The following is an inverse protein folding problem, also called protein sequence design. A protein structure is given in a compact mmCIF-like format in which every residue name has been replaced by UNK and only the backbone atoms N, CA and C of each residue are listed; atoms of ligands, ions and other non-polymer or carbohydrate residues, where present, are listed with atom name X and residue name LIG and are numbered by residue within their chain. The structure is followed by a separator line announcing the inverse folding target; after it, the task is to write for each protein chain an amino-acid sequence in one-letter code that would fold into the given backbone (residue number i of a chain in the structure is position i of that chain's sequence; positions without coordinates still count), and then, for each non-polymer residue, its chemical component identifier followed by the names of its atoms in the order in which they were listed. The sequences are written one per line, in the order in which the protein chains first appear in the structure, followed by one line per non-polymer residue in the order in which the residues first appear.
data_IF_733762619461
#
_entry.id   IF_733762619461
#
_cell.length_a   1.000
_cell.length_b   1.000
_cell.length_c   1.000
_cell.angle_alpha   90.00
_cell.angle_beta   90.00
_cell.angle_gamma   90.00
#
_symmetry.space_group_name_H-M   'P 1'
#
loop_
_entity.id
_entity.type
_entity.pdbx_description
1 polymer ?
#
# COMPACT_ATOMS: atom_id res chain seq x y z
N UNK A 1 7.97 -22.01 -10.33
CA UNK A 1 7.50 -20.81 -9.66
C UNK A 1 7.87 -19.98 -8.46
N UNK A 2 8.45 -18.85 -8.35
CA UNK A 2 9.20 -18.19 -7.35
C UNK A 2 8.39 -17.83 -6.55
N UNK A 3 8.59 -18.41 -5.23
CA UNK A 3 7.75 -17.53 -3.69
C UNK A 3 8.19 -16.82 -3.15
N UNK A 4 7.73 -15.66 -2.98
CA UNK A 4 8.33 -14.78 -2.02
C UNK A 4 7.79 -14.89 -0.79
N UNK A 5 8.76 -14.44 0.29
CA UNK A 5 8.33 -14.70 1.40
C UNK A 5 8.22 -13.24 2.23
N UNK A 6 6.82 -13.28 2.64
CA UNK A 6 7.13 -11.45 3.45
C UNK A 6 7.90 -11.46 4.72
N UNK A 7 8.77 -12.38 5.58
CA UNK A 7 9.76 -12.08 6.33
C UNK A 7 10.73 -11.58 5.68
N UNK A 8 11.13 -11.54 4.21
CA UNK A 8 12.05 -11.19 3.96
C UNK A 8 12.10 -9.54 3.59
N UNK A 9 10.78 -8.58 3.63
CA UNK A 9 10.73 -7.62 3.76
C UNK A 9 11.46 -7.01 3.96
N UNK A 10 12.73 -5.89 3.40
CA UNK A 10 13.75 -5.51 4.71
C UNK A 10 13.17 -4.30 5.56
N UNK A 11 13.52 -3.94 6.32
CA UNK A 11 13.29 -2.58 7.21
C UNK A 11 12.99 -1.32 6.42
N UNK A 12 12.27 -0.60 6.79
CA UNK A 12 11.69 0.74 6.17
C UNK A 12 12.23 1.81 7.28
N UNK A 13 12.29 2.79 6.54
CA UNK A 13 12.93 4.29 6.87
C UNK A 13 12.12 5.41 6.83
N UNK A 14 12.11 6.21 7.16
CA UNK A 14 11.21 7.57 6.88
C UNK A 14 12.15 8.62 7.57
N UNK A 15 12.26 10.15 6.36
CA UNK A 15 13.05 11.04 7.57
C UNK A 15 11.83 11.76 7.76
N UNK A 16 11.70 12.71 9.14
CA UNK A 16 11.08 13.20 9.99
C UNK A 16 10.71 14.01 9.14
N UNK A 17 11.52 14.65 8.16
CA UNK A 17 11.29 16.18 7.12
C UNK A 17 9.46 15.34 5.87
N UNK A 18 9.92 14.09 5.71
CA UNK A 18 8.84 13.73 4.70
C UNK A 18 7.63 13.07 5.85
N UNK A 19 7.67 12.71 6.86
CA UNK A 19 6.78 12.26 7.73
C UNK A 19 6.09 13.51 8.57
N UNK A 20 6.43 15.02 8.28
CA UNK A 20 6.01 16.22 8.63
C UNK A 20 4.85 16.29 7.31
N UNK A 21 5.65 16.20 6.03
CA UNK A 21 5.19 16.50 4.71
C UNK A 21 3.60 15.53 4.65
N UNK A 22 3.68 14.83 3.97
CA UNK A 22 2.69 13.84 4.00
C UNK A 22 2.77 12.36 4.12
N UNK A 23 3.73 12.41 4.97
CA UNK A 23 3.54 10.74 5.55
C UNK A 23 2.96 10.32 6.92
N UNK A 24 2.94 9.04 6.90
CA UNK A 24 2.22 8.81 8.18
C UNK A 24 3.12 7.59 9.16
N UNK A 25 2.70 7.36 10.17
CA UNK A 25 3.25 6.42 10.66
C UNK A 25 1.97 5.85 11.55
N UNK A 26 1.83 4.77 11.35
CA UNK A 26 0.71 3.85 12.03
C UNK A 26 1.20 2.54 12.82
N UNK A 27 0.76 2.08 14.09
CA UNK A 27 1.28 1.30 15.02
C UNK A 27 0.26 1.25 16.10
N UNK A 28 0.24 -0.36 16.64
CA UNK A 28 -0.46 -0.69 17.52
C UNK A 28 0.32 -0.62 19.06
N UNK A 29 -0.59 -1.42 19.71
CA UNK A 29 0.21 -1.64 21.47
C UNK A 29 1.11 -3.01 21.32
N UNK A 30 1.18 -3.84 20.22
CA UNK A 30 1.70 -4.89 19.78
C UNK A 30 2.99 -4.25 19.25
N UNK A 31 3.35 -3.38 18.40
CA UNK A 31 4.24 -2.35 17.79
C UNK A 31 5.39 -2.41 18.58
N UNK A 32 4.78 -1.26 20.12
CA UNK A 32 5.29 -1.34 21.05
C UNK A 32 5.82 -2.05 21.75
N UNK A 33 5.36 -3.52 21.91
CA UNK A 33 5.46 -4.61 23.23
C UNK A 33 6.32 -5.74 22.30
N UNK A 34 6.79 -5.81 20.65
CA UNK A 34 7.25 -6.48 19.79
C UNK A 34 8.44 -6.30 19.55
N UNK A 35 9.03 -4.78 19.27
CA UNK A 35 10.02 -4.18 19.22
C UNK A 35 10.90 -4.38 19.47
N UNK A 36 12.46 -4.24 18.87
CA UNK A 36 13.60 -4.02 19.56
C UNK A 36 13.53 -2.97 20.71
N UNK A 37 14.32 -2.90 21.39
CA UNK A 37 14.55 -1.73 22.57
C UNK A 37 15.11 -0.45 21.90
N UNK A 38 15.70 -1.08 20.94
CA UNK A 38 16.02 0.63 19.86
C UNK A 38 14.94 0.98 18.87
N UNK A 39 13.79 0.13 18.59
CA UNK A 39 12.70 0.68 17.94
C UNK A 39 11.73 1.23 18.71
N UNK A 40 11.59 1.16 20.17
CA UNK A 40 10.63 1.34 20.78
C UNK A 40 10.80 2.85 21.30
N UNK A 41 12.06 2.83 21.87
CA UNK A 41 12.89 4.16 21.83
C UNK A 41 12.51 5.34 20.71
N UNK A 42 12.68 4.87 19.13
CA UNK A 42 12.50 5.71 17.93
C UNK A 42 10.62 6.08 17.85
N UNK A 43 9.88 5.44 18.34
CA UNK A 43 8.44 5.13 18.25
C UNK A 43 8.35 6.38 19.06
N UNK A 44 8.85 6.07 20.65
CA UNK A 44 8.07 6.90 21.48
C UNK A 44 9.21 8.64 21.32
N UNK A 45 9.99 8.18 20.71
CA UNK A 45 11.07 9.85 20.09
C UNK A 45 10.08 10.48 19.29
N UNK A 46 9.24 9.83 18.17
CA UNK A 46 8.48 9.93 17.20
C UNK A 46 7.12 11.07 18.02
N UNK A 47 6.65 9.76 18.97
CA UNK A 47 5.68 10.54 19.67
C UNK A 47 6.04 11.73 20.41
N UNK A 48 7.02 11.84 21.01
CA UNK A 48 7.08 12.74 21.56
C UNK A 48 7.31 14.32 20.83
N UNK A 49 8.12 14.01 19.58
CA UNK A 49 8.01 15.09 18.67
C UNK A 49 7.06 15.68 18.06
N UNK A 50 5.62 14.72 18.25
CA UNK A 50 4.38 14.72 17.91
C UNK A 50 3.41 15.56 18.98
N UNK A 51 4.34 15.76 20.19
CA UNK A 51 3.58 16.21 21.77
C UNK A 51 3.71 17.72 21.80
N UNK A 52 5.06 18.19 21.62
CA UNK A 52 6.24 19.02 21.49
C UNK A 52 5.72 20.30 20.25
N UNK A 53 5.22 19.46 19.48
CA UNK A 53 4.79 20.01 18.54
C UNK A 53 5.61 21.07 17.48
N UNK A 54 6.78 19.84 17.46
CA UNK A 54 8.14 20.26 16.37
C UNK A 54 7.37 20.26 14.77
N UNK A 55 8.50 21.58 14.89
CA UNK A 55 7.95 21.77 13.32
C UNK A 55 7.28 21.12 12.58
N UNK A 56 6.07 21.30 11.52
CA UNK A 56 5.32 20.38 10.52
C UNK A 56 4.98 19.29 11.20
N UNK A 57 5.06 18.72 11.92
CA UNK A 57 4.88 17.55 12.79
C UNK A 57 3.02 17.69 12.73
N UNK A 58 1.89 16.95 12.13
CA UNK A 58 1.00 17.24 12.60
C UNK A 58 0.11 16.20 12.93
N UNK A 59 -0.38 15.65 13.97
CA UNK A 59 -1.47 14.81 14.69
C UNK A 59 -1.65 14.04 13.67
N UNK A 60 -2.38 14.33 12.27
CA UNK A 60 -2.87 13.76 11.40
C UNK A 60 -1.71 12.75 10.30
N UNK A 61 -0.62 12.72 11.26
CA UNK A 61 0.67 12.08 10.77
C UNK A 61 0.64 10.66 11.43
N UNK A 62 0.37 10.60 12.57
CA UNK A 62 0.41 9.64 13.50
C UNK A 62 -0.89 9.33 13.57
N UNK A 63 -0.61 7.50 13.54
CA UNK A 63 -2.53 6.94 13.65
C UNK A 63 -2.06 5.65 14.75
N UNK A 64 -2.04 5.92 16.23
CA UNK A 64 -1.82 4.51 17.39
C UNK A 64 -3.16 3.72 16.81
N UNK A 65 -3.42 2.40 16.12
CA UNK A 65 -4.94 1.54 16.25
C UNK A 65 -5.21 1.11 17.47
N UNK A 66 -5.66 1.45 18.13
CA UNK A 66 -6.56 1.10 19.96
C UNK A 66 -7.09 -0.07 19.67
N UNK A 67 -7.16 -0.56 18.71
CA UNK A 67 -8.12 -1.83 18.52
C UNK A 67 -6.96 -2.84 17.58
N UNK A 68 -5.80 -3.49 18.40
CA UNK A 68 -5.04 -4.20 17.17
C UNK A 68 -5.83 -5.04 16.45
N UNK A 69 -6.88 -5.87 16.54
CA UNK A 69 -7.32 -6.92 15.42
C UNK A 69 -7.58 -6.11 13.88
N UNK A 70 -7.30 -4.73 14.25
CA UNK A 70 -7.77 -3.94 12.62
C UNK A 70 -6.55 -3.58 12.50
N UNK A 71 -5.40 -3.96 12.78
CA UNK A 71 -3.77 -3.60 11.95
C UNK A 71 -3.46 -5.23 12.01
N UNK A 72 -4.09 -5.52 10.93
CA UNK A 72 -3.94 -6.98 10.02
C UNK A 72 -2.68 -7.03 9.36
N UNK A 73 -1.35 -6.48 9.99
CA UNK A 73 -0.04 -6.69 9.08
C UNK A 73 0.62 -7.38 9.99
N UNK A 74 1.89 -8.10 9.29
CA UNK A 74 2.99 -8.36 10.01
C UNK A 74 3.41 -7.72 10.11
N UNK A 75 3.75 -6.38 9.28
CA UNK A 75 4.71 -5.67 9.42
C UNK A 75 4.30 -5.08 11.25
N UNK A 76 5.85 -4.77 11.67
CA UNK A 76 5.86 -3.98 13.17
C UNK A 76 4.80 -2.24 13.00
N UNK A 77 5.64 -1.95 12.51
CA UNK A 77 5.42 -0.63 11.94
C UNK A 77 5.09 -0.24 11.06
N UNK A 78 4.35 0.37 10.27
CA UNK A 78 3.51 0.94 8.92
C UNK A 78 3.96 2.11 8.70
N UNK A 79 5.01 2.42 7.79
CA UNK A 79 5.43 3.90 7.54
C UNK A 79 4.95 4.19 5.70
N UNK A 80 4.24 5.43 5.38
CA UNK A 80 3.84 6.01 4.53
C UNK A 80 4.30 7.07 4.39
N UNK A 81 4.93 7.66 2.61
CA UNK A 81 5.38 8.36 2.47
C UNK A 81 4.83 9.61 1.96
N UNK A 82 3.57 9.15 1.66
CA UNK A 82 2.27 10.26 0.53
C UNK A 82 1.00 10.35 0.98
N UNK A 83 0.53 10.92 1.03
CA UNK A 83 -1.35 11.17 1.01
C UNK A 83 -1.83 10.12 0.47
N UNK A 84 -1.96 9.25 -0.65
CA UNK A 84 -2.64 8.25 -0.73
C UNK A 84 -2.32 7.10 -0.21
N UNK A 85 -1.50 7.12 0.17
CA UNK A 85 -0.55 5.74 0.75
C UNK A 85 -1.43 6.02 2.01
N UNK A 86 -1.62 7.04 2.87
CA UNK A 86 -1.56 7.36 4.27
C UNK A 86 -3.51 7.52 4.11
N UNK A 87 -4.04 7.64 3.21
CA UNK A 87 -5.48 7.51 3.16
C UNK A 87 -6.11 6.05 3.14
N UNK A 88 -5.53 5.39 2.08
CA UNK A 88 -5.86 4.38 2.16
C UNK A 88 -5.79 2.94 3.07
N UNK A 89 -4.40 3.57 3.99
CA UNK A 89 -3.81 2.74 5.41
C UNK A 89 -5.12 3.07 6.05
N UNK A 90 -5.74 4.22 6.53
CA UNK A 90 -7.16 4.66 7.17
C UNK A 90 -7.89 4.02 6.78
N UNK A 91 -8.23 3.21 5.66
CA UNK A 91 -9.17 2.58 5.13
C UNK A 91 -8.38 1.53 5.51
N UNK A 92 -7.49 1.09 5.12
CA UNK A 92 -7.61 -0.71 5.84
C UNK A 92 -8.07 -0.88 7.46
N UNK A 93 -7.57 0.26 8.14
CA UNK A 93 -7.50 -0.19 9.40
C UNK A 93 -8.98 -0.01 10.42
N UNK A 94 -9.76 1.19 9.41
CA UNK A 94 -11.39 0.92 9.54
C UNK A 94 -12.16 -0.56 9.80
N UNK A 95 -12.68 -0.48 11.29
CA UNK A 95 -13.41 -1.72 11.69
C UNK A 95 -14.26 -2.44 10.64
N UNK A 96 -14.96 -1.96 10.00
CA UNK A 96 -15.92 -2.34 8.96
C UNK A 96 -14.99 -2.80 7.97
N UNK A 97 -13.81 -2.41 7.25
CA UNK A 97 -13.18 -3.25 6.34
C UNK A 97 -12.31 -4.03 7.20
N UNK A 98 -11.23 -3.99 8.06
CA UNK A 98 -10.26 -4.93 8.54
C UNK A 98 -11.30 -6.17 8.24
N UNK A 99 -12.55 -6.32 9.10
CA UNK A 99 -13.55 -7.56 8.68
C UNK A 99 -13.59 -8.46 7.89
N UNK A 100 -13.30 -7.51 6.62
CA UNK A 100 -13.17 -8.40 5.16
C UNK A 100 -12.16 -8.76 4.22
N UNK A 101 -11.05 -8.68 5.48
CA UNK A 101 -9.47 -9.67 4.89
C UNK A 101 -9.01 -10.27 6.19
N UNK A 102 -8.00 -10.72 5.51
CA UNK A 102 -7.13 -11.61 6.40
C UNK A 102 -5.81 -10.95 7.05
N UNK A 103 -5.19 -10.14 6.24
CA UNK A 103 -4.27 -9.18 6.50
C UNK A 103 -3.77 -8.22 5.16
N UNK A 104 -2.63 -7.37 5.38
CA UNK A 104 -2.30 -6.89 4.09
C UNK A 104 -0.47 -6.45 4.74
N UNK A 105 0.00 -6.21 3.58
CA UNK A 105 1.24 -5.77 3.81
C UNK A 105 1.32 -4.29 2.92
N UNK A 106 2.43 -3.57 3.16
CA UNK A 106 2.56 -2.14 2.77
C UNK A 106 3.92 -2.83 2.00
N UNK A 107 4.48 -2.79 0.68
CA UNK A 107 5.24 -3.15 0.36
C UNK A 107 6.18 -1.89 0.33
N UNK A 108 7.75 -2.32 0.01
CA UNK A 108 8.49 -1.46 0.27
C UNK A 108 8.89 -0.70 -1.58
N UNK A 109 9.31 0.66 -1.60
CA UNK A 109 9.76 0.79 -3.43
C UNK A 109 10.25 0.08 -4.46
N UNK A 110 11.59 -0.70 -3.20
CA UNK A 110 12.09 -1.80 -4.19
C UNK A 110 12.65 -2.88 -3.41
N UNK A 111 12.56 -3.56 -3.96
CA UNK A 111 13.46 -4.97 -3.57
C UNK A 111 12.63 -6.02 -3.15
N UNK A 112 11.36 -5.87 -3.44
CA UNK A 112 10.08 -6.90 -2.67
C UNK A 112 9.59 -7.77 -3.85
N UNK A 113 8.59 -6.99 -4.55
CA UNK A 113 8.12 -7.64 -5.75
C UNK A 113 7.85 -6.47 -7.41
N UNK A 114 8.64 -6.60 -7.64
CA UNK A 114 9.54 -6.34 -9.09
C UNK A 114 8.40 -6.48 -10.20
N UNK A 115 7.84 -5.66 -10.59
CA UNK A 115 7.28 -5.74 -11.80
C UNK A 115 7.74 -4.93 -13.46
N UNK A 116 8.55 -5.42 -14.59
CA UNK A 116 8.97 -4.74 -14.97
C UNK A 116 7.59 -4.38 -16.02
N UNK A 117 8.04 -3.13 -16.63
CA UNK A 117 7.09 -2.36 -17.76
C UNK A 117 7.87 -1.37 -18.35
N UNK A 118 7.31 -1.22 -19.44
CA UNK A 118 7.86 -0.29 -20.70
C UNK A 118 6.75 0.49 -21.33
N UNK A 119 7.03 1.84 -21.46
CA UNK A 119 6.65 3.31 -21.44
C UNK A 119 7.06 3.60 -22.55
N UNK A 120 6.24 4.74 -23.59
CA UNK A 120 7.01 5.93 -24.05
C UNK A 120 6.83 7.44 -23.70
N UNK A 121 7.86 8.42 -23.80
CA UNK A 121 8.13 9.57 -23.23
C UNK A 121 8.14 10.23 -24.84
N UNK A 122 7.03 10.85 -25.69
CA UNK A 122 6.92 10.80 -26.78
C UNK A 122 7.47 9.69 -27.57
N UNK A 123 8.73 9.75 -28.70
CA UNK A 123 9.25 9.00 -29.32
C UNK A 123 10.30 7.87 -28.83
N UNK A 124 10.95 8.38 -27.88
CA UNK A 124 11.65 7.75 -26.64
C UNK A 124 11.14 6.03 -26.18
N UNK A 125 11.15 5.22 -26.63
CA UNK A 125 11.09 3.85 -25.44
C UNK A 125 11.93 3.90 -23.87
N UNK A 126 11.43 3.73 -23.31
CA UNK A 126 11.30 3.53 -21.69
C UNK A 126 11.01 2.22 -21.00
N UNK A 127 11.98 2.03 -20.35
CA UNK A 127 11.86 0.52 -19.69
C UNK A 127 12.20 1.05 -17.95
N UNK A 128 11.83 0.36 -17.64
CA UNK A 128 11.53 0.68 -15.79
C UNK A 128 10.65 -0.59 -14.89
N UNK A 129 11.41 -0.30 -13.79
CA UNK A 129 10.65 -1.46 -13.01
C UNK A 129 9.88 -0.72 -11.72
N UNK A 130 8.49 -1.56 -11.45
CA UNK A 130 7.92 -0.75 -10.49
C UNK A 130 8.05 -1.77 -9.14
N UNK A 131 7.46 -1.21 -7.65
CA UNK A 131 7.02 -2.67 -6.78
C UNK A 131 5.65 -1.37 -6.45
N UNK A 132 4.67 -2.84 -6.22
CA UNK A 132 3.23 -2.28 -5.93
C UNK A 132 3.26 -1.95 -4.67
N UNK A 133 2.35 -0.83 -3.81
CA UNK A 133 2.30 -0.34 -2.90
C UNK A 133 2.06 -1.50 -1.85
N UNK A 134 0.64 -1.93 -2.12
CA UNK A 134 -0.06 -2.54 -0.79
C UNK A 134 -0.16 -4.25 -1.94
N UNK A 135 -0.46 -5.16 -0.67
CA UNK A 135 -1.07 -6.44 -1.15
C UNK A 135 -1.88 -6.82 0.21
N UNK A 136 -3.00 -7.15 -0.25
CA UNK A 136 -3.93 -7.70 0.42
C UNK A 136 -4.22 -9.38 0.33
N UNK A 137 -4.34 -9.95 1.51
CA UNK A 137 -4.97 -10.82 0.93
C UNK A 137 -6.49 -11.40 1.93
N UNK A 138 -7.43 -12.21 1.03
CA UNK A 138 -8.39 -12.70 1.64
C UNK A 138 -9.09 -13.93 0.64
N UNK A 139 -8.99 -15.07 1.86
CA UNK A 139 -9.08 -16.03 1.15
C UNK A 139 -7.63 -16.95 0.25
N UNK A 140 -8.39 -17.38 -0.70
CA UNK A 140 -7.13 -17.75 -1.73
C UNK A 140 -6.78 -16.56 -2.56
N UNK A 141 -7.42 -15.22 -2.55
CA UNK A 141 -6.94 -14.17 -3.29
C UNK A 141 -6.13 -12.89 -2.64
N UNK A 142 -5.05 -12.33 -3.34
CA UNK A 142 -4.47 -11.91 -3.80
C UNK A 142 -4.87 -10.33 -4.07
N UNK A 143 -4.83 -9.29 -3.74
CA UNK A 143 -5.26 -7.73 -4.25
C UNK A 143 -3.69 -6.84 -4.09
N UNK A 144 -3.28 -7.03 -5.16
CA UNK A 144 -2.70 -5.84 -5.32
C UNK A 144 -2.47 -4.69 -5.54
N UNK A 145 -1.64 -3.33 -5.17
CA UNK A 145 -2.48 -2.12 -4.98
C UNK A 145 -1.73 -1.31 -5.31
N UNK A 146 -1.36 -0.24 -6.51
CA UNK A 146 -0.81 1.10 -6.46
C UNK A 146 -1.89 2.19 -6.47
N UNK A 147 -1.23 2.78 -5.39
CA UNK A 147 -1.69 3.79 -4.98
C UNK A 147 -1.60 5.27 -5.71
N UNK A 148 -2.45 6.47 -6.36
CA UNK A 148 -1.87 7.37 -6.70
C UNK A 148 -2.32 8.51 -6.44
N UNK A 149 -2.48 9.77 -6.56
CA UNK A 149 -2.89 11.03 -6.34
C UNK A 149 -4.13 11.05 -7.47
N UNK A 150 -5.22 11.70 -7.13
CA UNK A 150 -6.25 11.68 -8.08
C UNK A 150 -5.38 12.87 -9.86
N UNK A 151 -6.09 12.09 -10.50
CA UNK A 151 -5.38 12.82 -12.10
C UNK A 151 -4.32 12.33 -12.33
N UNK A 152 -3.41 11.78 -11.37
CA UNK A 152 -2.15 11.62 -12.20
C UNK A 152 -2.08 10.70 -12.97
N UNK A 153 -2.56 11.04 -14.23
CA UNK A 153 -2.48 10.36 -15.63
C UNK A 153 -1.73 10.94 -16.24
N UNK A 154 -0.50 10.02 -16.52
CA UNK A 154 0.67 9.77 -17.16
C UNK A 154 0.71 8.50 -18.32
N UNK A 155 1.44 9.19 -19.39
CA UNK A 155 1.90 7.80 -20.43
C UNK A 155 3.23 6.60 -19.20
N UNK A 156 3.45 6.71 -18.56
CA UNK A 156 4.44 6.05 -17.81
C UNK A 156 3.48 5.22 -16.43
N UNK A 157 2.17 5.47 -16.29
CA UNK A 157 1.33 5.03 -15.62
C UNK A 157 0.42 3.97 -16.57
N UNK A 158 0.39 4.30 -17.49
CA UNK A 158 -0.46 3.83 -18.22
C UNK A 158 0.36 2.71 -18.63
N UNK A 159 1.38 2.48 -19.21
CA UNK A 159 2.30 1.44 -19.44
C UNK A 159 2.80 0.43 -18.15
N UNK A 160 2.78 1.23 -16.96
CA UNK A 160 2.66 0.37 -15.64
C UNK A 160 1.46 -0.92 -15.35
N UNK A 161 0.09 -0.01 -15.58
CA UNK A 161 -1.08 -1.16 -15.37
C UNK A 161 -0.94 -1.73 -16.24
N UNK A 162 -0.54 -1.32 -17.97
CA UNK A 162 -1.00 -2.70 -18.57
C UNK A 162 0.21 -3.68 -18.81
N UNK A 163 1.62 -3.21 -18.13
CA UNK A 163 2.55 -4.94 -18.12
C UNK A 163 2.10 -5.34 -16.77
N UNK A 164 1.34 -4.55 -15.58
CA UNK A 164 1.22 -5.13 -14.31
C UNK A 164 -0.16 -6.29 -14.71
N UNK A 165 -0.88 -5.87 -15.28
CA UNK A 165 -2.29 -6.64 -15.84
C UNK A 165 -2.16 -7.99 -16.48
N UNK A 166 -0.84 -7.86 -17.45
CA UNK A 166 -0.50 -8.56 -18.29
C UNK A 166 0.07 -9.61 -17.58
N UNK A 167 1.06 -8.80 -16.34
CA UNK A 167 1.49 -10.09 -15.03
C UNK A 167 0.70 -10.56 -14.56
N UNK A 168 0.02 -10.48 -14.23
CA UNK A 168 -1.08 -10.44 -13.08
C UNK A 168 -1.81 -12.11 -14.27
N UNK A 169 -2.49 -11.85 -15.17
CA UNK A 169 -2.91 -12.73 -16.31
C UNK A 169 -1.64 -14.08 -16.34
N UNK A 170 -1.22 -13.74 -16.49
CA UNK A 170 0.24 -14.65 -16.69
C UNK A 170 0.51 -15.86 -15.47
N UNK A 171 0.70 -15.17 -14.19
CA UNK A 171 0.80 -15.38 -13.09
C UNK A 171 -0.41 -16.29 -12.76
N UNK A 172 -1.56 -15.98 -12.80
CA UNK A 172 -2.78 -16.73 -12.84
C UNK A 172 -2.79 -17.82 -13.93
N UNK A 173 -2.13 -17.96 -14.62
CA UNK A 173 -2.20 -19.25 -15.79
C UNK A 173 -1.18 -20.24 -15.18
N UNK A 174 -0.14 -19.84 -14.50
CA UNK A 174 0.75 -20.56 -14.11
C UNK A 174 0.73 -21.29 -12.96
N UNK A 175 -0.10 -21.04 -12.22
CA UNK A 175 -0.93 -21.39 -10.80
C UNK A 175 -2.39 -21.07 -10.77
N UNK A 176 -2.98 -22.37 -9.95
CA UNK A 176 -4.71 -22.37 -9.55
C UNK A 176 -4.51 -22.36 -8.19
N UNK A 177 -3.77 -21.76 -7.07
CA UNK A 177 -3.67 -21.51 -5.69
C UNK A 177 -4.65 -20.93 -5.46
N UNK A 178 -4.25 -19.69 -5.68
CA UNK A 178 -4.07 -17.87 -5.75
C UNK A 178 -4.62 -17.16 -6.39
N UNK A 179 -5.73 -16.91 -6.25
CA UNK A 179 -6.04 -15.52 -7.68
C UNK A 179 -5.79 -14.18 -7.54
N UNK A 180 -4.69 -14.12 -8.29
CA UNK A 180 -4.27 -12.64 -8.00
C UNK A 180 -5.27 -11.41 -8.75
N UNK A 181 -5.29 -10.32 -8.83
CA UNK A 181 -5.37 -8.69 -9.33
C UNK A 181 -4.45 -7.97 -8.12
N UNK A 182 -4.78 -7.39 -9.91
CA UNK A 182 -3.95 -5.82 -9.92
C UNK A 182 -4.92 -4.26 -10.09
N UNK A 183 -4.62 -3.55 -9.07
CA UNK A 183 -5.54 -2.36 -9.35
C UNK A 183 -4.49 -1.13 -9.20
N UNK A 184 -4.39 -0.41 -10.31
CA UNK A 184 -3.94 1.18 -9.19
C UNK A 184 -5.36 2.15 -9.20
N UNK A 185 -4.86 2.65 -8.17
CA UNK A 185 -6.43 3.37 -7.62
C UNK A 185 -5.84 4.93 -6.90
N UNK A 186 -7.42 5.67 -6.97
CA UNK A 186 -6.99 7.25 -5.86
C UNK A 186 -7.48 6.98 -4.79
N UNK A 187 -7.53 8.41 -4.34
CA UNK A 187 -8.22 8.47 -3.10
C UNK A 187 -9.84 8.24 -3.90
N UNK A 188 -10.35 8.50 -4.78
CA UNK A 188 -11.44 9.15 -5.34
C UNK A 188 -11.81 7.61 -5.74
N UNK A 189 -11.39 6.76 -5.61
CA UNK A 189 -11.83 5.01 -5.46
C UNK A 189 -12.02 4.20 -4.64
N UNK A 190 -11.41 4.94 -3.51
CA UNK A 190 -11.01 3.98 -1.99
C UNK A 190 -12.33 3.74 -1.43
N UNK A 191 -13.62 4.19 -1.07
CA UNK A 191 -14.72 4.14 -0.89
C UNK A 191 -15.28 2.89 -1.49
N UNK A 192 -15.30 2.70 -2.67
CA UNK A 192 -16.17 1.78 -3.67
C UNK A 192 -14.96 0.56 -3.84
N UNK A 193 -13.70 0.94 -3.55
CA UNK A 193 -12.80 -0.25 -3.46
C UNK A 193 -13.24 -1.47 -2.41
N UNK A 194 -13.33 -0.55 -0.99
CA UNK A 194 -13.08 -0.94 0.27
C UNK A 194 -14.72 -1.65 0.72
N UNK A 195 -15.95 -0.97 -0.10
CA UNK A 195 -17.23 -1.40 -0.19
C UNK A 195 -17.26 -2.86 -1.59
N UNK A 196 -16.92 -3.02 -2.25
CA UNK A 196 -16.74 -3.94 -3.15
C UNK A 196 -15.86 -5.44 -2.53
N UNK A 197 -14.90 -5.20 -1.62
CA UNK A 197 -14.24 -6.35 -1.02
C UNK A 197 -14.93 -6.31 0.71
N UNK A 198 -15.93 -5.58 0.97
CA UNK A 198 -16.84 -5.77 2.19
C UNK A 198 -17.84 -6.80 1.26
N UNK A 199 -18.19 -6.47 0.00
CA UNK A 199 -19.50 -7.45 -0.44
C UNK A 199 -19.18 -8.67 -1.14
N UNK A 200 -17.79 -8.96 -1.46
CA UNK A 200 -17.75 -10.04 -1.94
C UNK A 200 -17.42 -9.60 -3.60
N UNK A 201 -17.35 -8.68 -4.10
CA UNK A 201 -18.12 -7.96 -5.21
C UNK A 201 -16.84 -7.50 -5.95
N UNK A 202 -15.52 -7.72 -5.22
CA UNK A 202 -14.34 -7.17 -6.07
C UNK A 202 -13.79 -7.55 -7.69
N UNK A 203 -14.84 -8.94 -8.42
CA UNK A 203 -14.53 -9.07 -9.90
C UNK A 203 -15.14 -7.92 -10.45
N UNK A 204 -16.37 -7.21 -9.50
CA UNK A 204 -16.59 -6.00 -10.36
C UNK A 204 -16.43 -4.86 -9.87
N UNK A 205 -15.37 -4.68 -9.43
CA UNK A 205 -14.35 -3.45 -9.03
C UNK A 205 -13.88 -2.33 -10.01
N UNK A 206 -14.32 -0.82 -10.49
CA UNK A 206 -13.30 -0.70 -11.50
C UNK A 206 -13.21 0.93 -11.34
N UNK A 207 -11.41 0.99 -11.42
CA UNK A 207 -10.45 2.30 -10.96
C UNK A 207 -11.26 3.55 -11.83
N UNK A 208 -11.82 4.34 -11.38
CA UNK A 208 -12.30 5.64 -11.99
C UNK A 208 -10.49 6.41 -12.85
N UNK A 209 -9.69 6.20 -11.66
CA UNK A 209 -8.33 6.46 -12.07
C UNK A 209 -8.28 5.77 -13.50
N UNK A 210 -8.28 4.66 -13.62
CA UNK A 210 -7.86 4.05 -14.96
C UNK A 210 -8.74 3.82 -15.59
N UNK A 211 -10.24 3.94 -15.98
CA UNK A 211 -10.64 4.29 -17.01
C UNK A 211 -10.35 5.70 -17.54
N UNK A 212 -10.00 6.95 -16.38
CA UNK A 212 -9.79 8.15 -16.75
C UNK A 212 -8.83 7.55 -17.85
N UNK A 213 -7.48 7.02 -17.54
CA UNK A 213 -6.26 6.43 -18.61
C UNK A 213 -6.42 6.12 -19.78
N UNK A 214 -7.58 4.85 -19.91
CA UNK A 214 -7.76 4.44 -20.99
C UNK A 214 -8.60 5.34 -21.96
N UNK A 215 -9.14 6.74 -21.53
CA UNK A 215 -9.32 7.50 -22.21
C UNK A 215 -8.41 8.75 -22.99
#
# INVERSE_FOLDING_TARGET
MFEINTREIQKSSISISALAKEGAIFYDQNSLNLSEENETKRIEEIEQAFEEGSSGLHTACKTKIENSYNFKTPLNVVLVSHKPEREFVKGLIKEENSRAFDGWIKSKDTGFYEIDYAWRKGEHPKNGKFNPDFFIKKGDNIFIIETKADKDICDENKGKIEYAKKHIIELNKLQNKIKYYFWMISPSDYESFFRKLREDDFDNFVSKLELEMEN
#
